data_IF_972653235130
#
_entry.id   IF_972653235130
#
_cell.length_a   1.000
_cell.length_b   1.000
_cell.length_c   1.000
_cell.angle_alpha   90.00
_cell.angle_beta   90.00
_cell.angle_gamma   90.00
#
_symmetry.space_group_name_H-M   'P 1'
#
loop_
_entity.id
_entity.type
_entity.pdbx_description
1 polymer ?
#
# COMPACT_ATOMS: atom_id res chain seq x y z
N UNK A 1 0.18 -9.17 4.20
CA UNK A 1 0.03 -8.19 4.76
C UNK A 1 -1.26 -7.90 5.71
N UNK A 2 -2.32 -7.17 4.53
CA UNK A 2 -3.93 -6.63 4.88
C UNK A 2 -4.78 -7.33 5.47
N UNK A 3 -4.84 -8.97 4.73
CA UNK A 3 -5.78 -10.26 4.79
C UNK A 3 -5.35 -10.32 6.28
N UNK A 4 -3.78 -10.97 6.69
CA UNK A 4 -3.64 -11.01 8.09
C UNK A 4 -3.72 -10.44 8.83
N UNK A 5 -3.66 -8.52 8.84
CA UNK A 5 -4.37 -7.55 9.79
C UNK A 5 -5.74 -8.15 10.03
N UNK A 6 -6.51 -8.11 9.38
CA UNK A 6 -7.97 -8.44 9.95
C UNK A 6 -8.20 -9.67 11.10
N UNK A 7 -7.15 -10.66 10.86
CA UNK A 7 -7.13 -11.68 11.63
C UNK A 7 -6.18 -10.89 13.39
N UNK A 8 -5.46 -10.24 13.43
CA UNK A 8 -4.61 -9.50 14.02
C UNK A 8 -5.00 -9.64 15.53
N UNK A 9 -4.35 -10.47 16.49
CA UNK A 9 -4.14 -10.33 17.51
C UNK A 9 -4.43 -8.76 18.70
N UNK A 10 -3.56 -7.76 18.52
CA UNK A 10 -3.91 -6.69 19.09
C UNK A 10 -4.18 -5.76 17.88
N UNK A 11 -4.50 -4.50 18.53
CA UNK A 11 -4.58 -3.00 17.79
C UNK A 11 -3.58 -2.55 17.14
N UNK A 12 -2.37 -2.65 18.25
CA UNK A 12 -1.34 -2.59 17.90
C UNK A 12 0.18 -3.53 16.63
N UNK A 13 -0.77 -4.76 16.36
CA UNK A 13 -0.50 -5.79 15.58
C UNK A 13 -0.93 -5.35 14.40
N UNK A 14 -2.31 -4.48 14.51
CA UNK A 14 -3.26 -4.46 13.11
C UNK A 14 -1.94 -3.19 12.48
N UNK A 15 -2.17 -1.93 13.28
CA UNK A 15 -1.19 -1.28 13.22
C UNK A 15 -0.03 -1.66 12.47
N UNK A 16 0.70 -2.05 13.04
CA UNK A 16 2.26 -3.08 12.40
C UNK A 16 2.10 -3.48 11.27
N UNK A 17 0.74 -4.33 10.87
CA UNK A 17 1.12 -5.08 9.86
C UNK A 17 0.45 -4.34 7.91
N UNK A 18 -0.19 -3.18 8.97
CA UNK A 18 -0.61 -2.24 7.90
C UNK A 18 0.60 -1.19 7.71
N UNK A 19 1.09 -1.06 8.31
CA UNK A 19 2.82 -0.48 8.16
C UNK A 19 3.86 -1.01 7.53
N UNK A 20 3.37 -2.55 7.42
CA UNK A 20 4.35 -3.17 6.56
C UNK A 20 3.82 -3.32 4.99
N UNK A 21 2.16 -3.11 5.72
CA UNK A 21 1.90 -3.40 4.16
C UNK A 21 1.97 -1.99 3.46
N UNK A 22 1.44 -0.83 3.99
CA UNK A 22 2.34 0.62 3.30
C UNK A 22 4.02 0.83 2.57
N UNK A 23 4.58 -0.04 3.00
CA UNK A 23 6.03 -0.42 2.59
C UNK A 23 5.71 -0.96 1.53
N UNK A 24 5.09 -2.52 1.30
CA UNK A 24 5.03 -2.88 -0.02
C UNK A 24 3.80 -1.82 -0.93
N UNK A 25 3.98 -1.05 -0.85
CA UNK A 25 3.17 -0.30 -1.59
C UNK A 25 3.94 0.67 -2.16
N UNK A 26 4.50 1.10 -1.24
CA UNK A 26 6.09 2.28 -1.27
C UNK A 26 7.17 1.49 -2.48
N UNK A 27 7.04 0.18 -2.39
CA UNK A 27 8.08 -0.61 -3.21
C UNK A 27 7.56 -0.97 -4.71
N UNK A 28 6.38 -0.85 -4.45
CA UNK A 28 5.16 -1.10 -5.90
C UNK A 28 5.68 -0.10 -6.44
N UNK A 29 5.07 0.92 -6.08
CA UNK A 29 5.34 2.43 -6.65
C UNK A 29 6.12 2.60 -7.16
N UNK A 30 7.48 2.01 -6.77
CA UNK A 30 8.62 2.32 -7.29
C UNK A 30 9.08 1.51 -8.47
N UNK A 31 8.37 -0.39 -7.99
CA UNK A 31 8.56 -1.05 -9.54
C UNK A 31 7.93 -0.26 -10.81
N UNK A 32 6.55 0.36 -10.52
CA UNK A 32 6.11 0.80 -11.54
C UNK A 32 6.61 2.35 -12.33
N UNK A 33 6.67 3.04 -11.69
CA UNK A 33 7.54 4.14 -11.86
C UNK A 33 9.16 3.63 -13.45
N UNK A 34 9.53 2.80 -12.64
CA UNK A 34 10.82 2.49 -13.46
C UNK A 34 10.56 1.69 -14.75
N UNK A 35 9.41 0.66 -14.42
CA UNK A 35 8.18 0.46 -15.50
C UNK A 35 8.19 1.76 -16.42
N UNK A 36 7.23 2.30 -16.37
CA UNK A 36 6.65 3.92 -16.91
C UNK A 36 8.33 4.13 -17.35
N UNK A 37 9.48 4.15 -17.05
CA UNK A 37 10.19 4.87 -17.74
C UNK A 37 11.11 3.77 -18.68
N UNK A 38 10.51 2.91 -18.97
CA UNK A 38 11.68 1.60 -19.54
C UNK A 38 10.58 1.91 -21.12
N UNK A 39 11.18 1.87 -22.34
CA UNK A 39 10.91 2.20 -23.62
C UNK A 39 10.06 1.14 -24.22
N UNK A 40 10.37 -0.21 -23.52
CA UNK A 40 9.32 -1.71 -24.11
C UNK A 40 8.84 -1.85 -23.43
N UNK A 41 8.22 -0.69 -22.12
CA UNK A 41 7.42 -2.04 -21.61
C UNK A 41 5.86 -0.97 -21.91
N UNK A 42 4.41 -1.84 -21.35
CA UNK A 42 3.53 -1.23 -21.71
C UNK A 42 3.12 -0.37 -20.96
N UNK A 43 1.93 0.69 -21.00
CA UNK A 43 1.73 1.84 -20.26
C UNK A 43 1.25 1.28 -18.86
N UNK A 44 1.30 1.64 -17.63
CA UNK A 44 1.43 1.32 -16.47
C UNK A 44 0.31 2.63 -15.44
N UNK A 45 0.14 3.67 -16.18
CA UNK A 45 -0.47 4.44 -15.57
C UNK A 45 -1.65 4.27 -15.12
N UNK A 46 -2.93 3.52 -15.45
CA UNK A 46 -3.36 2.77 -14.64
C UNK A 46 -3.56 2.25 -13.45
N UNK A 47 -2.35 1.61 -13.48
CA UNK A 47 -1.70 0.75 -11.73
C UNK A 47 -1.49 1.92 -11.04
N UNK A 48 -0.56 3.11 -11.56
CA UNK A 48 -0.36 3.92 -11.01
C UNK A 48 -1.29 4.82 -10.10
N UNK A 49 -2.34 5.19 -10.84
CA UNK A 49 -3.98 5.42 -10.23
C UNK A 49 -4.21 4.54 -9.33
N UNK A 50 -4.66 2.89 -9.80
CA UNK A 50 -5.29 2.05 -9.04
C UNK A 50 -3.96 2.11 -7.52
N UNK A 51 -2.58 2.00 -7.26
CA UNK A 51 -2.26 1.86 -6.62
C UNK A 51 -2.11 3.05 -5.63
N UNK A 52 -2.45 4.13 -5.98
CA UNK A 52 -2.55 5.31 -5.02
C UNK A 52 -3.57 5.57 -4.53
N UNK A 53 -4.76 4.83 -5.09
CA UNK A 53 -6.46 4.54 -4.44
C UNK A 53 -5.79 3.77 -3.04
N UNK A 54 -5.34 2.37 -3.67
CA UNK A 54 -4.85 1.72 -2.05
C UNK A 54 -4.00 2.26 -1.36
N UNK A 55 -2.97 3.14 -1.22
CA UNK A 55 -2.02 3.74 -0.70
C UNK A 55 -3.26 4.71 0.15
N UNK A 56 -3.95 5.75 -0.24
CA UNK A 56 -4.82 6.79 0.31
C UNK A 56 -5.30 5.83 1.89
N UNK A 57 -6.59 4.66 1.15
CA UNK A 57 -7.45 3.98 1.75
C UNK A 57 -6.57 3.24 3.35
N UNK A 58 -5.29 2.46 2.65
CA UNK A 58 -4.18 1.84 3.67
C UNK A 58 -3.64 2.87 4.45
N UNK A 59 -3.84 4.34 4.43
CA UNK A 59 -2.80 5.48 4.89
C UNK A 59 -4.39 5.86 5.93
N UNK A 60 -5.33 6.21 5.78
CA UNK A 60 -6.71 6.53 6.54
C UNK A 60 -7.00 5.34 7.18
N UNK A 61 -6.82 4.30 6.70
CA UNK A 61 -7.01 3.09 7.90
C UNK A 61 -5.89 3.21 9.03
N UNK A 62 -4.50 3.10 8.73
CA UNK A 62 -3.51 3.61 9.92
C UNK A 62 -3.82 4.61 10.95
N UNK A 63 -4.21 5.68 10.30
CA UNK A 63 -4.58 7.00 11.11
C UNK A 63 -5.60 6.96 11.59
N UNK A 64 -7.04 6.09 11.37
CA UNK A 64 -8.11 5.82 11.72
C UNK A 64 -7.68 5.04 12.90
N UNK A 65 -7.49 3.85 12.92
CA UNK A 65 -6.53 3.14 13.82
C UNK A 65 -5.96 3.86 15.09
N UNK A 66 -4.81 4.18 14.57
CA UNK A 66 -4.34 5.17 16.01
C UNK A 66 -4.86 6.60 16.50
N UNK A 67 -6.04 6.76 16.04
CA UNK A 67 -6.51 8.14 16.95
C UNK A 67 -7.92 7.45 17.95
N UNK A 68 -8.09 6.18 17.41
CA UNK A 68 -9.29 5.13 18.39
C UNK A 68 -8.22 4.90 19.41
#
# INVERSE_FOLDING_TARGET
MIREAQNSESKNDFIHKFKIAAKEIEETNYWLLLCKHSENYPNCDDLLEHLKEIENITNKIIITSKMR
#
